data_IF_335505311068
#
_entry.id   IF_335505311068
#
_cell.length_a   1.000
_cell.length_b   1.000
_cell.length_c   1.000
_cell.angle_alpha   90.00
_cell.angle_beta   90.00
_cell.angle_gamma   90.00
#
_symmetry.space_group_name_H-M   'P 1'
#
loop_
_entity.id
_entity.type
_entity.pdbx_description
1 polymer ?
#
# COMPACT_ATOMS: atom_id res chain seq x y z
N UNK A 1 42.87 -4.09 39.16
CA UNK A 1 41.71 -5.19 41.37
C UNK A 1 40.55 -5.23 40.48
N UNK A 2 40.60 -6.54 40.53
CA UNK A 2 40.74 -7.59 41.37
C UNK A 2 39.78 -8.87 40.42
N UNK A 3 41.17 -9.59 40.43
CA UNK A 3 41.38 -11.18 40.09
C UNK A 3 40.65 -12.18 40.79
N UNK A 4 39.76 -13.29 40.49
CA UNK A 4 39.40 -14.45 41.72
C UNK A 4 39.31 -15.59 40.29
N UNK A 5 40.03 -16.46 40.35
CA UNK A 5 40.17 -17.76 39.38
C UNK A 5 40.11 -18.63 40.76
N UNK A 6 39.33 -19.74 40.30
CA UNK A 6 39.50 -21.19 41.19
C UNK A 6 38.94 -21.88 39.82
N UNK A 7 39.44 -23.24 39.42
CA UNK A 7 40.37 -24.28 39.64
C UNK A 7 39.57 -25.32 39.61
N UNK A 8 39.29 -26.05 39.18
CA UNK A 8 39.81 -27.83 39.21
C UNK A 8 39.04 -29.07 39.66
N UNK A 9 38.19 -29.79 39.44
CA UNK A 9 38.57 -31.02 39.83
C UNK A 9 38.63 -32.43 39.27
N UNK A 10 39.17 -32.85 38.68
CA UNK A 10 39.13 -34.42 37.77
C UNK A 10 38.91 -35.28 38.89
N UNK A 11 38.37 -36.55 38.60
CA UNK A 11 38.02 -38.13 39.25
C UNK A 11 37.42 -38.82 38.07
N UNK A 12 38.69 -39.68 37.70
CA UNK A 12 39.06 -40.72 36.86
C UNK A 12 38.31 -41.93 37.99
N UNK A 13 37.55 -42.97 37.25
CA UNK A 13 37.77 -44.29 37.58
C UNK A 13 37.23 -45.20 36.89
N UNK A 14 37.83 -46.03 36.23
CA UNK A 14 37.15 -47.35 35.20
C UNK A 14 37.27 -48.31 35.79
N UNK A 15 36.18 -49.15 35.68
CA UNK A 15 36.44 -50.84 35.78
C UNK A 15 36.27 -51.90 34.47
N UNK A 16 37.21 -52.94 34.46
CA UNK A 16 36.80 -53.61 33.25
C UNK A 16 36.91 -54.52 34.20
N UNK A 17 35.09 -55.59 33.67
CA UNK A 17 34.98 -57.00 33.76
C UNK A 17 34.57 -57.82 32.50
N UNK A 18 35.30 -58.28 31.67
CA UNK A 18 35.16 -59.16 31.09
C UNK A 18 34.90 -60.83 31.52
N UNK A 19 33.60 -61.42 30.90
CA UNK A 19 33.60 -62.55 31.08
C UNK A 19 32.74 -62.84 30.26
N UNK A 20 32.86 -63.78 29.25
CA UNK A 20 32.28 -64.66 28.17
C UNK A 20 31.42 -65.83 28.43
N UNK A 21 30.19 -66.40 27.77
CA UNK A 21 29.68 -67.66 27.78
C UNK A 21 29.07 -67.72 26.57
N UNK A 22 29.92 -68.66 26.02
CA UNK A 22 28.90 -69.29 25.14
C UNK A 22 27.63 -70.10 25.04
N UNK A 23 26.65 -70.00 24.30
CA UNK A 23 25.78 -71.07 24.09
C UNK A 23 24.89 -71.61 23.07
N UNK A 24 24.96 -72.21 22.08
CA UNK A 24 24.42 -73.07 21.34
C UNK A 24 22.79 -72.66 20.65
N UNK A 25 23.34 -73.14 19.75
CA UNK A 25 21.33 -73.50 18.39
C UNK A 25 20.61 -73.65 18.66
N UNK A 26 19.24 -73.36 18.38
CA UNK A 26 18.09 -73.80 18.18
C UNK A 26 17.54 -73.07 16.68
N UNK A 27 17.38 -74.33 15.57
CA UNK A 27 16.51 -73.59 14.27
C UNK A 27 15.52 -73.70 14.53
N UNK A 28 14.68 -72.81 14.14
CA UNK A 28 12.85 -73.14 14.10
C UNK A 28 12.71 -72.00 12.84
N UNK A 29 11.56 -72.46 11.52
CA UNK A 29 11.44 -71.99 10.40
C UNK A 29 10.97 -70.39 10.34
N UNK A 30 10.61 -70.12 9.06
CA UNK A 30 10.11 -69.38 8.73
C UNK A 30 9.04 -69.47 8.36
N UNK A 31 8.24 -68.02 8.68
CA UNK A 31 7.16 -67.80 7.79
C UNK A 31 7.70 -66.50 7.13
N UNK A 32 7.47 -66.48 5.56
CA UNK A 32 7.81 -65.72 4.60
C UNK A 32 7.27 -64.19 5.01
N UNK A 33 7.70 -63.27 5.52
CA UNK A 33 7.08 -61.86 5.50
C UNK A 33 7.16 -60.95 4.44
N UNK A 34 6.88 -60.91 3.73
CA UNK A 34 6.03 -59.60 2.79
C UNK A 34 7.11 -58.98 2.64
N UNK A 35 8.46 -58.49 1.48
CA UNK A 35 8.93 -57.47 1.31
C UNK A 35 7.99 -55.97 1.44
N UNK A 36 8.25 -55.39 2.73
CA UNK A 36 7.70 -54.03 2.42
C UNK A 36 8.68 -53.59 1.62
N UNK A 37 9.02 -53.32 0.52
CA UNK A 37 9.71 -52.11 -0.23
C UNK A 37 10.03 -51.12 0.50
N UNK A 38 10.36 -50.54 1.24
CA UNK A 38 11.03 -49.26 2.13
C UNK A 38 12.35 -48.54 0.94
N UNK A 39 11.65 -48.34 0.28
CA UNK A 39 13.05 -47.60 -0.78
C UNK A 39 13.30 -46.27 0.35
N UNK A 40 14.53 -46.63 0.00
CA UNK A 40 15.47 -45.71 1.14
C UNK A 40 15.93 -44.50 0.87
N UNK A 41 14.95 -43.56 1.55
CA UNK A 41 14.97 -42.20 0.94
C UNK A 41 16.45 -41.49 0.84
N UNK A 42 16.99 -40.96 0.08
CA UNK A 42 17.92 -40.86 -0.14
C UNK A 42 18.39 -39.41 0.82
N UNK A 43 19.58 -38.84 1.35
CA UNK A 43 18.79 -37.98 2.49
C UNK A 43 18.85 -36.83 1.79
N UNK A 44 17.74 -35.99 1.86
CA UNK A 44 17.05 -34.93 1.57
C UNK A 44 15.69 -34.89 1.07
N UNK A 45 15.62 -36.22 1.09
CA UNK A 45 14.23 -36.18 0.12
C UNK A 45 12.62 -36.84 1.24
N UNK A 46 11.54 -35.57 0.49
CA UNK A 46 10.54 -35.68 1.64
C UNK A 46 9.40 -36.42 1.06
N UNK A 47 9.23 -37.56 1.32
CA UNK A 47 7.69 -38.40 0.87
C UNK A 47 5.98 -37.39 1.47
N UNK A 48 5.22 -36.82 0.48
CA UNK A 48 4.25 -35.90 1.15
C UNK A 48 3.09 -36.46 0.05
N UNK A 49 2.22 -37.14 0.53
CA UNK A 49 1.50 -38.14 0.01
C UNK A 49 0.16 -36.86 -0.53
N UNK A 50 0.02 -37.27 -1.78
CA UNK A 50 -1.23 -36.33 -2.95
C UNK A 50 -2.27 -36.38 -1.97
N UNK A 51 -3.04 -36.48 -1.01
CA UNK A 51 -3.97 -36.81 0.15
C UNK A 51 -3.59 -35.28 0.54
N UNK A 52 -2.07 -35.21 1.58
CA UNK A 52 -1.47 -34.43 2.29
C UNK A 52 -1.42 -32.96 1.32
N UNK A 53 -0.66 -33.31 0.03
CA UNK A 53 -0.51 -32.14 -0.91
C UNK A 53 -2.42 -31.36 -1.37
N UNK A 54 -2.74 -32.20 -1.24
CA UNK A 54 -4.46 -31.55 -1.49
C UNK A 54 -5.23 -30.72 -0.49
N UNK A 55 -5.24 -31.46 0.92
CA UNK A 55 -5.23 -30.91 1.79
C UNK A 55 -4.59 -29.20 2.29
N UNK A 56 -3.42 -29.14 2.22
CA UNK A 56 -2.61 -27.74 2.73
C UNK A 56 -2.89 -26.82 1.09
N UNK A 57 -3.32 -27.20 0.12
CA UNK A 57 -3.57 -26.52 -1.55
C UNK A 57 -1.94 -26.55 -1.82
N UNK A 58 -1.08 -27.53 -2.02
CA UNK A 58 0.32 -27.27 -2.28
C UNK A 58 0.33 -26.95 -3.84
N UNK A 59 0.91 -25.78 -3.98
CA UNK A 59 0.77 -25.36 -5.67
C UNK A 59 2.51 -25.97 -6.37
N UNK A 60 2.89 -26.50 -7.26
CA UNK A 60 3.74 -26.65 -7.96
C UNK A 60 3.68 -25.73 -9.53
N UNK A 61 5.24 -25.04 -9.87
CA UNK A 61 5.58 -24.40 -10.84
C UNK A 61 6.35 -24.49 -11.80
N UNK A 62 6.39 -25.27 -13.13
CA UNK A 62 7.93 -25.73 -13.94
C UNK A 62 8.15 -24.60 -14.30
N UNK A 63 9.38 -24.10 -13.92
CA UNK A 63 10.57 -23.37 -14.06
C UNK A 63 10.95 -23.37 -15.56
N UNK A 64 11.04 -21.57 -16.05
CA UNK A 64 11.26 -21.48 -17.38
C UNK A 64 12.13 -19.80 -17.21
N UNK A 65 13.32 -20.16 -18.30
CA UNK A 65 13.67 -18.83 -18.43
C UNK A 65 13.09 -17.87 -19.01
N UNK A 66 13.17 -16.61 -18.40
CA UNK A 66 11.81 -15.16 -18.30
C UNK A 66 12.80 -14.35 -18.52
N UNK A 67 12.35 -13.34 -19.04
CA UNK A 67 12.78 -11.91 -18.80
C UNK A 67 12.81 -10.94 -17.45
N UNK A 68 14.04 -10.74 -16.53
CA UNK A 68 13.59 -10.46 -14.93
C UNK A 68 14.08 -9.33 -15.18
N UNK A 69 13.27 -8.38 -14.35
CA UNK A 69 13.88 -7.01 -13.91
C UNK A 69 15.32 -7.06 -12.99
N UNK A 70 16.02 -6.28 -13.18
CA UNK A 70 17.34 -6.05 -12.19
C UNK A 70 16.67 -5.02 -11.79
N UNK A 71 16.86 -5.35 -10.37
CA UNK A 71 16.59 -4.33 -9.16
C UNK A 71 17.14 -3.50 -8.41
N UNK A 72 17.00 -2.51 -8.25
CA UNK A 72 17.49 -1.47 -6.63
C UNK A 72 16.57 -1.78 -5.59
N UNK A 73 16.86 -2.53 -4.53
CA UNK A 73 15.79 -2.77 -3.17
C UNK A 73 16.34 -1.35 -2.14
N UNK A 74 15.84 -0.96 -1.92
CA UNK A 74 15.80 0.31 -1.15
C UNK A 74 14.18 0.96 -0.18
N UNK A 75 14.62 2.07 0.76
CA UNK A 75 13.76 2.46 1.52
C UNK A 75 12.76 3.56 0.86
N UNK A 76 11.80 3.43 1.26
CA UNK A 76 10.80 4.93 0.65
C UNK A 76 9.85 5.18 1.46
N UNK A 77 8.77 6.63 1.38
CA UNK A 77 7.72 6.51 2.04
C UNK A 77 6.71 7.23 0.94
N UNK A 78 5.56 7.15 1.56
CA UNK A 78 4.18 7.69 0.73
C UNK A 78 4.16 9.12 1.06
N UNK A 79 4.21 9.88 -0.06
CA UNK A 79 3.81 11.12 0.24
C UNK A 79 2.43 11.70 -0.01
N UNK A 80 1.45 12.90 0.10
CA UNK A 80 0.48 13.48 -0.64
C UNK A 80 1.33 14.34 -1.55
N UNK A 81 0.43 14.54 -2.71
CA UNK A 81 1.02 15.58 -3.78
C UNK A 81 1.16 16.57 -3.51
N UNK A 82 1.47 17.84 -4.21
CA UNK A 82 1.68 19.28 -4.02
C UNK A 82 -0.12 19.59 -4.20
N UNK A 83 -0.63 20.31 -3.67
CA UNK A 83 -1.86 20.84 -3.73
C UNK A 83 -3.09 19.40 -3.21
N UNK A 84 -2.84 18.84 -2.77
CA UNK A 84 -3.80 17.41 -2.16
C UNK A 84 -4.37 18.42 -0.68
N UNK A 85 -3.66 18.88 -0.48
CA UNK A 85 -4.33 19.54 1.33
C UNK A 85 -5.09 21.11 0.52
N UNK A 86 -6.23 20.76 0.71
CA UNK A 86 -7.01 22.63 0.33
C UNK A 86 -7.29 23.04 1.38
N UNK A 87 -7.26 24.13 2.08
CA UNK A 87 -7.39 25.20 3.14
C UNK A 87 -9.28 25.59 2.92
N UNK A 88 -10.28 25.21 3.30
CA UNK A 88 -11.20 25.49 2.96
C UNK A 88 -11.14 27.17 4.10
N UNK A 89 -11.50 28.34 3.44
CA UNK A 89 -12.03 29.56 4.01
C UNK A 89 -13.14 29.99 3.52
N UNK A 90 -13.71 31.05 4.53
CA UNK A 90 -14.96 31.49 4.83
C UNK A 90 -14.74 32.51 3.98
N UNK A 91 -15.93 32.59 2.62
CA UNK A 91 -16.17 33.60 1.91
C UNK A 91 -16.48 34.91 2.36
N UNK A 92 -17.36 35.02 3.08
CA UNK A 92 -17.94 36.22 3.67
C UNK A 92 -17.93 35.94 5.27
N UNK A 93 -18.35 37.25 6.12
CA UNK A 93 -18.43 36.91 7.57
C UNK A 93 -19.38 36.73 8.00
N UNK A 94 -19.77 35.54 8.91
CA UNK A 94 -21.05 35.12 9.20
C UNK A 94 -20.27 34.44 10.61
N UNK A 95 -21.79 33.43 10.97
CA UNK A 95 -21.57 32.10 11.84
C UNK A 95 -21.63 30.81 11.73
N UNK A 96 -21.10 30.21 11.70
CA UNK A 96 -20.86 28.86 11.26
C UNK A 96 -21.45 27.85 11.82
N UNK A 97 -22.44 26.88 11.12
CA UNK A 97 -23.32 25.90 11.50
C UNK A 97 -22.42 24.41 11.20
N UNK A 98 -22.08 23.65 11.42
CA UNK A 98 -21.87 22.60 10.73
C UNK A 98 -22.79 21.87 9.93
N UNK A 99 -22.31 20.99 8.94
CA UNK A 99 -23.58 20.45 7.97
C UNK A 99 -24.15 19.03 8.80
N UNK A 100 -23.23 18.51 9.54
CA UNK A 100 -23.40 17.14 10.54
C UNK A 100 -22.32 17.71 11.81
N UNK A 101 -23.52 16.54 13.05
CA UNK A 101 -22.85 16.33 14.38
C UNK A 101 -21.30 16.13 14.43
N UNK A 102 -20.97 15.53 13.29
CA UNK A 102 -19.32 14.40 13.55
C UNK A 102 -18.48 15.18 12.52
N UNK A 103 -18.14 16.63 12.57
CA UNK A 103 -17.24 16.69 11.35
C UNK A 103 -15.93 16.56 12.37
N UNK A 104 -14.97 15.97 12.41
CA UNK A 104 -14.35 16.00 13.05
C UNK A 104 -12.78 15.43 12.23
N UNK A 105 -11.49 15.32 12.79
CA UNK A 105 -10.04 14.96 11.87
C UNK A 105 -10.25 13.69 11.56
N UNK A 106 -9.89 13.30 10.17
CA UNK A 106 -9.68 11.68 9.75
C UNK A 106 -11.79 11.83 9.42
N UNK A 107 -12.40 12.35 9.97
CA UNK A 107 -13.64 12.21 8.88
C UNK A 107 -14.05 11.69 7.07
N UNK A 108 -14.25 11.26 6.40
CA UNK A 108 -14.45 11.29 5.30
C UNK A 108 -15.16 12.41 4.69
N UNK A 109 -14.91 12.58 3.47
CA UNK A 109 -15.45 13.98 2.67
C UNK A 109 -15.97 13.43 1.04
N UNK A 110 -16.95 13.62 1.02
CA UNK A 110 -17.47 13.58 -0.96
C UNK A 110 -17.61 14.61 -1.42
N UNK A 111 -16.74 14.70 -2.65
CA UNK A 111 -16.29 16.04 -3.55
C UNK A 111 -17.99 16.78 -3.87
N UNK A 112 -18.36 18.35 -3.46
CA UNK A 112 -19.51 18.44 -3.22
C UNK A 112 -20.06 18.51 -2.29
N UNK A 113 -19.96 18.10 -0.77
CA UNK A 113 -20.36 17.50 0.00
C UNK A 113 -20.59 18.97 0.71
N UNK A 114 -21.64 19.30 1.25
CA UNK A 114 -21.52 20.34 2.19
C UNK A 114 -21.28 20.31 3.59
N UNK A 115 -19.90 20.66 4.16
CA UNK A 115 -19.39 20.51 5.59
C UNK A 115 -20.28 21.62 6.30
N UNK A 116 -19.83 23.08 6.02
CA UNK A 116 -20.11 24.08 6.92
C UNK A 116 -21.63 24.54 6.01
N UNK A 117 -22.96 25.56 6.81
CA UNK A 117 -23.39 26.28 6.66
C UNK A 117 -22.82 27.78 6.91
N UNK A 118 -22.56 28.88 6.30
CA UNK A 118 -22.67 30.23 7.32
C UNK A 118 -23.89 31.17 7.36
N UNK A 119 -23.97 31.03 8.23
CA UNK A 119 -25.28 32.33 8.54
C UNK A 119 -24.93 33.87 8.68
N UNK A 120 -24.93 34.45 7.51
CA UNK A 120 -25.11 35.93 7.24
C UNK A 120 -26.04 36.59 8.04
N UNK A 121 -26.95 35.99 8.25
CA UNK A 121 -27.97 37.01 9.39
C UNK A 121 -27.69 37.25 10.52
N UNK A 122 -28.35 38.40 10.67
CA UNK A 122 -28.20 39.09 12.05
C UNK A 122 -26.69 39.68 11.97
N UNK A 123 -26.10 40.00 11.24
CA UNK A 123 -25.02 40.58 10.65
C UNK A 123 -24.84 42.19 11.33
N UNK A 124 -23.83 42.68 12.21
CA UNK A 124 -24.00 44.41 12.25
C UNK A 124 -23.87 45.15 10.78
N UNK A 125 -23.76 44.34 9.42
CA UNK A 125 -23.34 44.99 8.14
C UNK A 125 -24.16 44.41 7.64
N UNK A 126 -25.90 43.75 7.95
CA UNK A 126 -26.87 43.19 7.73
C UNK A 126 -26.24 42.17 7.04
N UNK A 127 -27.66 41.22 5.93
CA UNK A 127 -27.42 40.10 5.03
C UNK A 127 -27.15 40.67 3.94
N UNK A 128 -25.83 40.46 3.43
CA UNK A 128 -24.95 40.69 2.22
C UNK A 128 -25.50 39.83 1.20
N UNK A 129 -26.04 38.57 1.55
CA UNK A 129 -26.95 38.14 0.09
C UNK A 129 -28.50 38.26 0.08
N UNK A 130 -28.93 38.65 1.30
CA UNK A 130 -30.32 39.36 1.03
C UNK A 130 -30.46 40.69 0.27
N UNK A 131 -29.32 41.45 0.34
CA UNK A 131 -29.06 42.73 0.19
C UNK A 131 -29.05 42.01 -1.42
N UNK A 132 -27.93 41.69 -1.77
CA UNK A 132 -28.06 41.07 -3.24
C UNK A 132 -29.26 40.73 -4.31
N UNK A 133 -29.74 40.11 -3.36
CA UNK A 133 -31.10 38.95 -3.88
C UNK A 133 -32.32 40.36 -4.21
N UNK A 134 -32.62 41.06 -2.89
CA UNK A 134 -33.37 42.20 -3.00
C UNK A 134 -33.08 43.18 -4.10
N UNK A 135 -31.55 43.77 -4.79
CA UNK A 135 -31.09 44.42 -5.19
C UNK A 135 -31.15 43.66 -6.87
N UNK A 136 -31.19 43.08 -7.03
CA UNK A 136 -31.17 41.94 -8.32
C UNK A 136 -33.03 41.51 -8.70
N UNK A 137 -33.91 41.31 -7.45
CA UNK A 137 -35.18 41.10 -8.09
C UNK A 137 -35.92 42.60 -8.35
N UNK A 138 -35.32 43.80 -7.90
CA UNK A 138 -35.92 45.04 -7.86
C UNK A 138 -35.37 45.32 -9.05
N UNK A 139 -33.85 45.49 -9.79
CA UNK A 139 -33.08 44.99 -10.80
C UNK A 139 -33.70 44.69 -12.02
N UNK A 140 -34.52 43.30 -12.01
CA UNK A 140 -35.23 42.49 -12.91
C UNK A 140 -36.94 42.81 -13.22
N UNK A 141 -37.08 43.64 -12.15
CA UNK A 141 -39.01 44.19 -12.51
C UNK A 141 -38.08 45.33 -13.27
N UNK A 142 -37.20 45.98 -13.03
CA UNK A 142 -37.08 47.27 -13.55
C UNK A 142 -36.38 47.61 -15.39
N UNK A 143 -36.09 46.07 -15.28
CA UNK A 143 -35.52 45.65 -16.82
C UNK A 143 -37.16 44.91 -17.92
N UNK A 144 -38.00 44.35 -16.77
CA UNK A 144 -38.90 43.89 -17.54
C UNK A 144 -39.67 44.82 -18.11
N UNK A 145 -39.92 46.06 -17.04
CA UNK A 145 -40.74 47.23 -17.31
C UNK A 145 -40.06 48.06 -18.24
N UNK A 146 -39.00 48.22 -18.10
CA UNK A 146 -38.24 48.76 -19.87
C UNK A 146 -38.09 48.05 -20.97
N UNK A 147 -37.74 46.95 -20.95
CA UNK A 147 -38.48 46.10 -21.55
C UNK A 147 -39.40 46.55 -22.74
N UNK A 148 -40.72 46.42 -22.02
CA UNK A 148 -41.86 46.82 -22.54
C UNK A 148 -41.93 48.57 -23.16
N UNK A 149 -41.12 49.12 -22.17
CA UNK A 149 -41.18 50.59 -23.03
C UNK A 149 -41.00 51.29 -24.23
N UNK A 150 -39.36 50.40 -24.10
CA UNK A 150 -38.90 50.74 -25.15
C UNK A 150 -39.46 50.31 -26.41
N UNK A 151 -39.70 49.07 -26.31
CA UNK A 151 -40.38 48.49 -27.56
C UNK A 151 -41.88 49.69 -28.21
N UNK A 152 -42.46 50.11 -27.28
CA UNK A 152 -43.34 51.28 -27.46
C UNK A 152 -42.72 52.67 -28.15
N UNK A 153 -41.54 52.68 -27.42
CA UNK A 153 -40.57 54.04 -28.01
C UNK A 153 -41.04 55.31 -26.77
N UNK A 154 -41.70 54.42 -25.58
CA UNK A 154 -41.81 55.62 -24.49
C UNK A 154 -40.58 55.89 -23.75
N UNK A 155 -39.57 55.15 -23.91
CA UNK A 155 -37.87 55.38 -23.20
C UNK A 155 -37.26 55.23 -24.49
N UNK A 156 -35.97 56.02 -24.25
CA UNK A 156 -35.30 55.74 -25.47
C UNK A 156 -34.13 55.04 -25.45
N UNK A 157 -33.44 54.57 -26.17
CA UNK A 157 -32.25 53.17 -26.55
C UNK A 157 -31.18 53.71 -25.10
N UNK A 158 -30.89 54.91 -25.31
CA UNK A 158 -29.84 54.98 -24.02
C UNK A 158 -30.70 54.36 -23.00
N UNK A 159 -32.01 55.22 -22.12
CA UNK A 159 -32.27 54.90 -21.07
C UNK A 159 -32.88 53.46 -21.06
N UNK A 160 -33.10 52.18 -22.08
CA UNK A 160 -33.03 51.03 -21.61
C UNK A 160 -31.24 50.50 -21.51
N UNK A 161 -30.47 51.09 -22.20
CA UNK A 161 -29.22 50.44 -21.85
C UNK A 161 -28.87 50.69 -20.35
N UNK A 162 -28.89 51.62 -19.65
CA UNK A 162 -28.76 51.92 -18.62
C UNK A 162 -29.26 50.97 -18.03
N UNK A 163 -30.91 50.90 -17.55
CA UNK A 163 -31.61 49.68 -16.95
C UNK A 163 -31.00 48.51 -16.86
N UNK A 164 -30.48 47.94 -18.44
CA UNK A 164 -30.04 46.52 -18.72
C UNK A 164 -28.74 46.33 -18.09
N UNK A 165 -27.40 47.53 -18.20
CA UNK A 165 -26.49 47.49 -17.11
C UNK A 165 -27.13 47.20 -15.89
N UNK A 166 -27.61 47.92 -15.41
CA UNK A 166 -28.14 47.69 -13.43
C UNK A 166 -28.21 46.47 -13.71
N UNK A 167 -29.25 46.00 -14.37
CA UNK A 167 -29.82 44.54 -14.48
C UNK A 167 -28.83 43.32 -14.57
N UNK A 168 -27.58 43.50 -15.13
CA UNK A 168 -26.76 42.50 -15.41
C UNK A 168 -25.48 42.53 -14.57
N UNK A 169 -25.84 43.75 -13.84
CA UNK A 169 -24.54 43.84 -12.82
C UNK A 169 -24.78 43.75 -11.38
N UNK A 170 -26.44 43.70 -11.25
CA UNK A 170 -27.25 43.19 -10.39
C UNK A 170 -27.14 41.60 -10.13
N UNK A 171 -27.41 41.09 -11.39
CA UNK A 171 -27.49 40.00 -11.71
C UNK A 171 -26.14 39.23 -11.72
N UNK A 172 -25.13 39.38 -12.01
CA UNK A 172 -24.00 38.86 -11.79
C UNK A 172 -23.38 39.15 -10.07
N UNK A 173 -24.25 40.08 -9.16
CA UNK A 173 -23.36 39.87 -8.02
C UNK A 173 -24.46 38.74 -7.08
N UNK A 174 -25.46 38.78 -7.46
CA UNK A 174 -26.34 37.94 -7.02
C UNK A 174 -26.01 36.57 -6.99
N UNK A 175 -25.59 36.37 -8.30
CA UNK A 175 -25.29 35.19 -8.52
C UNK A 175 -23.57 34.80 -8.02
N UNK A 176 -22.95 35.70 -7.95
CA UNK A 176 -21.06 35.39 -6.96
C UNK A 176 -21.59 35.29 -5.56
N UNK A 177 -23.01 35.97 -5.20
CA UNK A 177 -22.99 35.86 -3.65
C UNK A 177 -24.40 35.38 -3.30
N UNK A 178 -25.25 34.82 -4.21
CA UNK A 178 -26.26 34.30 -3.55
C UNK A 178 -26.97 33.10 -4.30
N UNK A 179 -26.27 32.44 -5.24
CA UNK A 179 -27.36 31.39 -5.55
C UNK A 179 -26.41 29.90 -5.10
N UNK A 180 -25.37 30.10 -3.72
CA UNK A 180 -25.54 28.75 -2.87
C UNK A 180 -26.01 28.97 -1.68
N UNK A 181 -26.78 29.82 -1.63
CA UNK A 181 -27.47 30.49 -0.21
C UNK A 181 -29.17 29.96 -0.18
N UNK A 182 -28.98 28.45 0.58
CA UNK A 182 -30.02 27.85 1.37
C UNK A 182 -30.58 28.72 2.22
N UNK A 183 -31.90 28.02 3.02
CA UNK A 183 -32.37 28.40 4.06
C UNK A 183 -31.80 27.97 5.44
N UNK A 184 -30.50 27.65 5.50
CA UNK A 184 -29.56 27.56 6.46
C UNK A 184 -28.14 28.61 6.35
N UNK A 185 -28.12 29.39 5.01
CA UNK A 185 -27.28 30.18 4.70
C UNK A 185 -26.10 29.76 3.40
N UNK A 186 -25.40 30.41 3.26
CA UNK A 186 -24.18 30.24 2.64
C UNK A 186 -23.79 28.21 2.42
N UNK A 187 -23.68 27.42 1.67
CA UNK A 187 -22.89 26.22 1.96
C UNK A 187 -21.73 26.30 1.18
N UNK A 188 -20.96 25.65 2.14
CA UNK A 188 -19.47 25.64 2.34
C UNK A 188 -18.98 23.93 1.43
N UNK A 189 -18.33 23.85 0.82
CA UNK A 189 -18.55 22.57 0.10
C UNK A 189 -17.27 22.18 -0.09
N UNK A 190 -16.87 20.52 0.22
CA UNK A 190 -15.76 20.23 0.02
C UNK A 190 -15.23 19.99 -1.37
N UNK A 191 -14.17 20.25 -1.80
CA UNK A 191 -13.36 20.62 -3.13
C UNK A 191 -13.10 19.44 -4.01
N UNK A 192 -12.93 18.28 -3.57
CA UNK A 192 -12.60 17.17 -3.24
C UNK A 192 -13.26 15.82 -2.74
N UNK A 193 -13.07 14.61 -3.22
CA UNK A 193 -12.74 13.52 -2.21
C UNK A 193 -11.46 13.52 -1.59
N UNK A 194 -11.98 12.80 -0.25
CA UNK A 194 -10.69 13.02 0.66
C UNK A 194 -10.80 12.78 2.04
N UNK A 195 -10.32 13.43 2.90
CA UNK A 195 -10.99 13.45 4.42
C UNK A 195 -10.73 14.61 5.11
N UNK A 196 -11.17 15.31 6.03
CA UNK A 196 -10.67 16.11 7.55
C UNK A 196 -9.36 15.83 8.02
N UNK A 197 -8.68 16.81 7.39
CA UNK A 197 -6.82 17.12 8.26
C UNK A 197 -7.28 17.32 9.75
N UNK A 198 -8.07 19.09 9.79
CA UNK A 198 -8.24 19.65 10.25
C UNK A 198 -9.53 20.77 10.00
N UNK A 199 -10.08 20.75 11.90
CA UNK A 199 -11.49 21.84 11.62
C UNK A 199 -10.96 22.54 12.77
N UNK A 200 -10.98 23.66 11.71
CA UNK A 200 -10.50 24.94 12.72
C UNK A 200 -11.68 26.24 13.55
N UNK A 201 -13.11 25.72 12.84
CA UNK A 201 -13.40 26.32 13.57
C UNK A 201 -14.85 25.37 14.46
N UNK A 202 -15.86 25.84 15.57
CA UNK A 202 -16.76 25.58 15.79
C UNK A 202 -18.25 25.34 15.77
N UNK A 203 -19.35 25.11 16.24
CA UNK A 203 -20.47 25.56 16.25
C UNK A 203 -20.83 26.47 16.74
N UNK A 204 -21.51 27.66 15.74
CA UNK A 204 -21.73 28.71 16.33
C UNK A 204 -20.37 30.13 16.32
N UNK A 205 -19.56 29.25 16.19
CA UNK A 205 -18.18 30.53 15.63
C UNK A 205 -18.65 31.56 14.46
N UNK A 206 -18.21 33.00 15.34
CA UNK A 206 -18.21 33.95 14.37
C UNK A 206 -16.80 34.11 13.30
N UNK A 207 -16.98 34.41 12.15
CA UNK A 207 -15.87 33.83 11.40
C UNK A 207 -15.69 35.34 10.23
N UNK A 208 -15.18 36.06 9.85
CA UNK A 208 -14.81 36.74 9.08
C UNK A 208 -14.38 36.19 7.59
N UNK A 209 -14.35 36.94 6.49
CA UNK A 209 -14.11 36.56 5.61
C UNK A 209 -12.22 36.49 4.95
N UNK A 210 -12.39 35.44 4.61
CA UNK A 210 -10.93 34.55 4.15
C UNK A 210 -10.09 33.64 5.52
N UNK A 211 -11.00 33.54 6.35
CA UNK A 211 -10.87 32.62 7.82
C UNK A 211 -10.46 31.39 7.91
N UNK A 212 -9.74 30.14 8.03
CA UNK A 212 -9.67 29.32 7.77
C UNK A 212 -10.59 27.90 8.35
N UNK A 213 -11.37 27.71 7.74
CA UNK A 213 -12.58 26.94 8.29
C UNK A 213 -12.11 25.36 8.74
N UNK A 214 -11.72 24.61 7.61
CA UNK A 214 -10.98 23.26 7.53
C UNK A 214 -10.18 23.27 6.78
N UNK A 215 -9.13 21.98 6.79
CA UNK A 215 -8.50 21.75 6.03
C UNK A 215 -8.54 19.96 5.24
N UNK A 216 -9.10 20.02 4.13
CA UNK A 216 -9.52 18.98 3.46
C UNK A 216 -8.21 17.89 2.41
N UNK A 217 -7.76 17.06 2.68
CA UNK A 217 -7.03 16.25 1.68
C UNK A 217 -7.60 15.00 1.08
N UNK A 218 -6.90 15.18 0.06
CA UNK A 218 -7.30 14.43 -1.00
C UNK A 218 -6.42 13.04 -1.17
N UNK A 219 -6.80 11.82 -1.51
CA UNK A 219 -6.13 10.94 -0.83
C UNK A 219 -6.37 9.68 -2.12
N UNK A 220 -7.13 10.46 -3.34
CA UNK A 220 -7.00 9.46 -4.64
C UNK A 220 -5.58 9.37 -5.22
N UNK A 221 -4.73 10.06 -5.15
CA UNK A 221 -3.38 9.53 -5.40
C UNK A 221 -2.00 10.05 -4.69
N UNK A 222 -1.66 9.37 -4.20
CA UNK A 222 -0.26 9.47 -3.88
C UNK A 222 1.10 9.82 -4.33
N UNK A 223 2.35 10.02 -3.71
CA UNK A 223 3.84 9.86 -4.41
C UNK A 223 4.42 8.75 -3.38
N UNK A 224 5.00 7.67 -4.00
CA UNK A 224 5.84 7.30 -3.50
C UNK A 224 7.59 7.93 -3.90
N UNK A 225 7.98 8.25 -2.59
CA UNK A 225 9.52 8.39 -2.97
C UNK A 225 10.61 7.59 -2.24
N UNK A 226 11.28 6.93 -3.38
CA UNK A 226 12.01 6.11 -2.88
C UNK A 226 13.41 6.90 -2.75
N UNK A 227 14.09 6.27 -2.25
CA UNK A 227 15.67 6.72 -1.77
C UNK A 227 16.75 6.35 -2.44
N UNK A 228 17.06 6.51 -3.40
CA UNK A 228 17.92 5.58 -4.04
C UNK A 228 19.58 5.39 -3.46
N UNK A 229 20.57 4.95 -2.84
CA UNK A 229 21.84 5.02 -3.02
C UNK A 229 22.74 5.96 -3.59
N UNK A 230 23.70 6.53 -3.82
CA UNK A 230 24.52 7.16 -4.33
C UNK A 230 25.18 6.47 -5.40
N UNK A 231 25.79 5.09 -4.73
CA UNK A 231 25.90 4.02 -5.45
C UNK A 231 25.37 3.71 -6.46
N UNK A 232 24.09 3.53 -6.51
CA UNK A 232 23.16 2.77 -7.67
C UNK A 232 22.51 4.32 -8.68
N UNK A 233 23.52 5.60 -7.76
CA UNK A 233 22.85 6.73 -8.69
C UNK A 233 23.00 6.41 -10.46
N UNK A 234 23.96 5.80 -10.60
CA UNK A 234 24.42 5.50 -12.18
C UNK A 234 23.17 4.89 -13.20
N UNK A 235 22.34 3.87 -12.14
CA UNK A 235 21.47 2.90 -12.82
C UNK A 235 20.11 3.87 -12.38
N UNK A 236 19.71 5.73 -12.28
CA UNK A 236 18.56 5.86 -11.91
C UNK A 236 17.84 5.88 -13.59
N UNK A 237 18.77 6.13 -14.66
CA UNK A 237 17.99 6.23 -15.85
C UNK A 237 17.30 5.02 -16.57
N UNK A 238 17.99 3.88 -15.78
CA UNK A 238 16.99 2.35 -16.06
C UNK A 238 16.32 1.93 -15.55
N UNK A 239 15.78 3.02 -14.31
CA UNK A 239 14.40 2.76 -13.82
C UNK A 239 13.37 2.74 -14.61
N UNK A 240 12.32 1.97 -14.74
CA UNK A 240 11.09 1.95 -15.45
C UNK A 240 9.74 1.70 -14.48
N UNK A 241 9.60 1.18 -13.58
CA UNK A 241 8.79 1.26 -12.52
C UNK A 241 8.87 0.51 -11.25
N UNK A 242 8.19 0.49 -10.18
CA UNK A 242 8.69 0.02 -8.56
C UNK A 242 7.70 -0.68 -8.18
N UNK A 243 7.94 -1.91 -7.24
CA UNK A 243 6.75 -2.31 -6.40
C UNK A 243 7.44 -1.75 -5.31
N UNK A 244 6.27 -2.12 -4.26
CA UNK A 244 6.38 -1.61 -3.17
C UNK A 244 5.89 -2.34 -2.03
N UNK A 245 6.08 -2.26 -0.45
CA UNK A 245 5.59 -2.95 0.10
C UNK A 245 5.53 -2.36 1.64
N UNK A 246 4.48 -2.13 2.46
CA UNK A 246 4.18 -0.99 3.33
C UNK A 246 4.48 -2.03 4.76
N UNK A 247 4.66 -1.00 5.58
CA UNK A 247 4.87 -2.02 7.18
C UNK A 247 3.87 -2.62 7.96
N UNK A 248 2.30 -2.33 7.18
CA UNK A 248 1.34 -3.08 7.86
C UNK A 248 1.33 -4.70 7.20
N UNK A 249 2.11 -5.27 6.23
CA UNK A 249 2.82 -6.04 5.66
C UNK A 249 1.16 -6.81 4.74
N UNK A 250 0.61 -5.71 4.06
CA UNK A 250 -1.11 -5.99 3.76
C UNK A 250 -0.64 -6.61 2.11
N UNK A 251 0.40 -6.61 1.98
CA UNK A 251 1.22 -7.53 0.12
C UNK A 251 1.83 -6.26 -0.54
N UNK A 252 1.79 -7.08 -1.62
CA UNK A 252 2.72 -6.02 -2.57
C UNK A 252 2.43 -5.57 -3.51
N UNK A 253 2.62 -4.13 -3.41
CA UNK A 253 1.67 -3.34 -4.35
C UNK A 253 3.20 -2.74 -6.15
N UNK A 254 2.14 -2.75 -6.69
CA UNK A 254 2.88 -2.87 -8.00
C UNK A 254 2.39 -1.24 -8.75
N UNK A 255 3.27 -0.59 -9.01
CA UNK A 255 3.06 0.17 -9.84
C UNK A 255 2.29 0.41 -11.43
N UNK A 256 2.94 -0.63 -11.69
CA UNK A 256 2.35 -0.83 -13.17
C UNK A 256 0.94 -1.36 -13.04
N UNK A 257 -0.51 -1.80 -11.42
CA UNK A 257 -1.20 -1.98 -11.74
C UNK A 257 -1.99 -0.83 -11.07
N UNK A 258 -0.91 -0.02 -10.34
CA UNK A 258 -1.66 1.35 -10.13
C UNK A 258 -1.69 2.38 -10.58
N UNK A 259 -1.14 2.88 -11.94
CA UNK A 259 -1.11 3.84 -12.93
C UNK A 259 0.11 4.47 -12.76
N UNK A 260 1.10 3.76 -12.20
CA UNK A 260 2.13 4.44 -11.64
C UNK A 260 2.83 5.08 -12.95
N UNK A 261 3.58 6.67 -12.22
CA UNK A 261 4.24 7.25 -13.53
C UNK A 261 5.56 7.68 -12.80
N UNK A 262 6.69 7.62 -12.85
CA UNK A 262 7.88 8.47 -12.65
C UNK A 262 7.99 9.87 -12.52
N UNK A 263 7.63 10.58 -11.63
CA UNK A 263 7.73 12.00 -12.32
C UNK A 263 9.21 12.98 -11.85
N UNK A 264 9.66 12.42 -11.25
CA UNK A 264 11.26 12.62 -11.32
C UNK A 264 11.98 11.90 -10.66
N UNK A 265 13.28 12.27 -11.13
CA UNK A 265 14.45 11.88 -10.41
C UNK A 265 15.19 12.57 -10.04
N UNK A 266 15.80 12.67 -8.96
CA UNK A 266 16.44 13.51 -7.98
C UNK A 266 17.92 14.28 -8.69
N UNK A 267 17.66 15.12 -9.49
CA UNK A 267 19.16 15.90 -9.64
C UNK A 267 20.10 16.11 -8.54
N UNK A 268 19.62 16.18 -7.39
CA UNK A 268 20.84 16.26 -6.34
C UNK A 268 20.88 15.59 -4.92
N UNK A 269 21.94 15.12 -4.51
CA UNK A 269 21.74 14.39 -3.41
C UNK A 269 21.28 14.98 -2.11
N UNK A 270 20.10 14.49 -1.70
CA UNK A 270 19.62 14.56 -0.13
C UNK A 270 20.59 13.95 1.09
N UNK A 271 21.55 14.33 1.20
CA UNK A 271 22.75 13.71 2.20
C UNK A 271 23.10 12.41 0.87
N UNK A 272 22.79 11.07 1.86
CA UNK A 272 23.76 9.52 1.22
C UNK A 272 22.76 9.22 -0.19
N UNK A 273 21.66 9.74 -0.23
CA UNK A 273 20.30 9.42 -1.52
C UNK A 273 19.99 10.18 -2.43
N UNK A 274 19.47 9.76 -3.52
CA UNK A 274 19.38 10.75 -4.11
C UNK A 274 17.51 10.22 -4.68
N UNK A 275 16.86 11.04 -4.63
CA UNK A 275 15.30 10.33 -4.71
C UNK A 275 14.86 10.39 -5.74
N UNK A 276 14.22 9.14 -6.01
CA UNK A 276 13.21 8.82 -7.51
C UNK A 276 11.70 8.89 -6.66
N UNK A 277 11.21 9.90 -7.35
CA UNK A 277 9.51 10.21 -7.52
C UNK A 277 8.40 9.39 -8.17
N UNK A 278 7.31 8.85 -7.86
CA UNK A 278 6.43 7.89 -8.41
C UNK A 278 5.16 8.66 -8.48
N UNK A 279 4.50 8.59 -9.05
CA UNK A 279 2.71 9.42 -8.94
C UNK A 279 1.96 8.16 -8.67
N UNK A 280 1.04 7.58 -8.68
CA UNK A 280 0.13 6.43 -8.43
C UNK A 280 -1.37 6.45 -7.94
N UNK A 281 -2.33 6.04 -8.24
CA UNK A 281 -3.43 5.73 -7.96
C UNK A 281 -3.84 5.11 -6.80
N UNK A 282 -4.24 5.46 -5.49
CA UNK A 282 -4.47 5.32 -4.40
C UNK A 282 -5.79 4.36 -3.88
N UNK A 283 -5.84 3.00 -4.64
CA UNK A 283 -7.10 2.35 -4.65
C UNK A 283 -6.85 1.75 -3.52
N UNK A 284 -5.86 1.32 -2.67
CA UNK A 284 -5.99 0.97 -1.28
C UNK A 284 -5.89 1.51 0.23
N UNK A 285 -6.31 2.87 0.01
CA UNK A 285 -6.59 4.03 0.96
C UNK A 285 -5.05 3.79 1.83
N UNK A 286 -4.13 3.99 0.99
CA UNK A 286 -2.77 3.57 1.88
C UNK A 286 -2.38 5.33 2.26
N UNK A 287 -2.05 5.70 3.42
CA UNK A 287 -1.99 6.44 4.01
C UNK A 287 -0.99 7.38 4.10
N UNK A 288 -0.88 8.96 3.32
CA UNK A 288 0.41 9.32 3.19
C UNK A 288 1.29 9.40 4.58
N UNK A 289 2.49 9.43 4.66
CA UNK A 289 3.66 9.46 5.84
C UNK A 289 3.94 7.80 5.90
N UNK A 290 3.65 7.04 5.44
CA UNK A 290 3.90 5.47 5.70
C UNK A 290 4.85 5.38 5.10
N UNK A 291 5.96 4.64 5.61
CA UNK A 291 7.28 4.35 4.97
C UNK A 291 7.06 2.67 4.36
N UNK A 292 8.17 3.05 3.58
CA UNK A 292 7.88 1.24 2.47
C UNK A 292 9.15 0.90 2.39
N UNK A 293 9.11 -0.61 1.81
CA UNK A 293 10.27 -1.02 1.16
C UNK A 293 9.94 -1.58 -0.05
N UNK A 294 10.83 -0.43 -1.14
CA UNK A 294 10.64 -0.12 -2.45
C UNK A 294 11.57 -1.13 -2.80
N UNK A 295 11.02 -1.97 -4.16
CA UNK A 295 11.54 -2.57 -5.20
C UNK A 295 11.71 -1.78 -6.26
N UNK A 296 12.81 -0.97 -6.53
CA UNK A 296 12.97 -0.22 -7.93
C UNK A 296 13.34 -1.31 -9.34
N UNK A 297 12.31 -1.10 -10.14
CA UNK A 297 12.41 -2.18 -11.50
C UNK A 297 13.31 -1.58 -12.68
N UNK A 298 14.37 -1.95 -13.00
CA UNK A 298 15.15 -1.81 -14.07
C UNK A 298 14.94 -2.32 -15.04
N UNK A 299 15.97 -2.28 -16.31
CA UNK A 299 15.78 -2.81 -17.27
C UNK A 299 16.15 -4.48 -17.14
N UNK A 300 15.24 -4.62 -18.00
CA UNK A 300 15.04 -6.70 -18.01
C UNK A 300 16.32 -7.31 -18.09
N UNK A 301 16.66 -8.30 -17.15
CA UNK A 301 17.64 -8.97 -17.73
C UNK A 301 17.04 -10.39 -18.75
N UNK A 302 17.85 -11.05 -19.65
CA UNK A 302 17.17 -12.22 -20.47
C UNK A 302 17.75 -13.35 -19.87
N UNK A 303 16.61 -14.12 -20.12
CA UNK A 303 17.18 -16.29 -19.59
C UNK A 303 17.58 -16.20 -18.52
N UNK A 304 16.57 -15.29 -16.91
CA UNK A 304 16.97 -15.78 -15.72
C UNK A 304 15.69 -16.56 -15.51
N UNK A 305 16.49 -17.51 -14.33
CA UNK A 305 15.64 -18.30 -13.85
C UNK A 305 14.56 -17.39 -12.43
N UNK A 306 13.98 -17.56 -12.09
CA UNK A 306 13.19 -16.92 -11.13
C UNK A 306 11.69 -17.51 -10.48
N UNK A 307 11.77 -17.93 -9.40
CA UNK A 307 11.07 -18.25 -8.52
C UNK A 307 10.09 -17.49 -7.26
N UNK A 308 8.80 -17.75 -6.61
CA UNK A 308 8.18 -16.87 -5.90
C UNK A 308 8.78 -16.84 -4.67
N UNK A 309 8.42 -15.80 -3.98
CA UNK A 309 9.49 -15.65 -2.60
C UNK A 309 9.25 -16.61 -1.74
N UNK A 310 7.77 -17.23 -2.30
CA UNK A 310 6.74 -18.03 -1.19
C UNK A 310 7.15 -19.23 -1.55
N UNK A 311 8.23 -20.00 -2.19
CA UNK A 311 8.65 -21.06 -2.45
C UNK A 311 10.23 -20.68 -1.91
N UNK A 312 11.10 -19.73 -1.43
CA UNK A 312 11.97 -19.96 -0.63
C UNK A 312 11.83 -20.39 0.98
N UNK A 313 12.69 -21.05 1.21
CA UNK A 313 12.90 -21.75 2.74
C UNK A 313 14.38 -20.95 3.04
N UNK A 314 14.16 -20.01 4.19
CA UNK A 314 15.85 -19.30 4.65
C UNK A 314 15.99 -20.52 6.00
N UNK A 315 17.20 -20.78 6.32
CA UNK A 315 17.65 -21.13 7.15
C UNK A 315 19.05 -21.10 7.70
N UNK A 316 19.32 -20.29 9.10
CA UNK A 316 20.67 -19.80 9.24
C UNK A 316 21.26 -19.22 7.70
N UNK A 317 20.73 -18.14 6.70
CA UNK A 317 21.12 -17.94 6.25
C UNK A 317 21.17 -18.55 4.88
N UNK A 318 20.92 -19.78 4.89
CA UNK A 318 21.12 -20.57 3.89
C UNK A 318 19.70 -20.77 3.14
N UNK A 319 19.46 -20.18 2.02
CA UNK A 319 18.14 -20.57 0.98
C UNK A 319 18.06 -21.88 0.05
N UNK A 320 16.62 -22.18 0.55
CA UNK A 320 16.33 -24.03 -0.13
C UNK A 320 15.13 -23.76 -0.75
N UNK A 321 14.61 -24.30 -2.02
CA UNK A 321 13.65 -24.82 -2.55
C UNK A 321 13.42 -26.25 -2.39
N UNK A 322 11.82 -26.71 -2.28
CA UNK A 322 11.92 -28.03 -2.85
C UNK A 322 11.51 -27.94 -4.24
N UNK A 323 12.07 -29.27 -4.92
CA UNK A 323 12.01 -29.47 -6.13
C UNK A 323 11.48 -30.85 -6.18
N UNK A 324 9.67 -31.26 -6.83
CA UNK A 324 9.15 -32.07 -7.19
C UNK A 324 9.85 -33.06 -8.43
N UNK A 325 10.36 -34.92 -7.53
CA UNK A 325 10.81 -35.18 -8.10
C UNK A 325 9.96 -36.13 -8.96
N UNK A 326 8.82 -36.59 -8.33
CA UNK A 326 7.85 -37.54 -8.29
C UNK A 326 6.44 -36.98 -7.80
N UNK A 327 5.52 -37.80 -8.21
CA UNK A 327 4.25 -37.00 -7.99
C UNK A 327 3.97 -37.26 -6.37
N UNK A 328 5.07 -37.95 -5.79
CA UNK A 328 5.07 -37.65 -3.53
C UNK A 328 6.48 -37.33 -3.07
N UNK A 329 7.00 -37.24 -4.40
CA UNK A 329 8.59 -37.18 -3.71
C UNK A 329 8.97 -35.83 -4.02
N UNK A 330 9.60 -35.30 -2.71
CA UNK A 330 9.64 -33.48 -3.00
C UNK A 330 11.39 -33.50 -2.53
N UNK A 331 12.14 -33.04 -3.08
CA UNK A 331 13.92 -32.88 -2.99
C UNK A 331 14.00 -31.79 -2.01
N UNK A 332 14.86 -31.45 -1.72
CA UNK A 332 15.27 -30.00 -0.62
C UNK A 332 16.18 -29.86 -1.53
N UNK A 333 16.14 -28.74 -2.44
CA UNK A 333 17.69 -28.23 -3.10
C UNK A 333 18.00 -26.45 -2.48
N UNK A 334 19.26 -26.31 -2.18
CA UNK A 334 20.06 -25.54 -1.84
C UNK A 334 20.08 -24.38 -3.08
N UNK A 335 20.09 -23.15 -3.05
CA UNK A 335 19.95 -22.56 -4.08
C UNK A 335 20.48 -21.20 -3.64
N UNK A 336 21.13 -20.77 -4.56
CA UNK A 336 22.06 -19.09 -4.79
C UNK A 336 21.17 -18.29 -5.03
N UNK A 337 20.72 -17.06 -4.31
CA UNK A 337 19.56 -16.38 -4.72
C UNK A 337 20.19 -14.80 -5.27
N UNK A 338 19.66 -14.54 -6.13
CA UNK A 338 20.04 -13.07 -6.40
C UNK A 338 18.88 -11.79 -6.50
N UNK A 339 18.60 -11.20 -6.93
CA UNK A 339 17.92 -9.40 -6.87
C UNK A 339 16.29 -10.49 -6.83
N UNK A 340 15.35 -9.71 -5.64
CA UNK A 340 14.15 -10.10 -5.92
C UNK A 340 13.25 -8.86 -6.03
N UNK A 341 12.65 -8.64 -6.58
CA UNK A 341 10.93 -7.72 -7.07
C UNK A 341 10.12 -7.46 -6.37
N UNK A 342 9.86 -8.52 -4.95
CA UNK A 342 9.02 -8.56 -3.48
C UNK A 342 7.86 -9.64 -4.40
N UNK A 343 8.03 -10.09 -5.12
CA UNK A 343 7.56 -11.02 -5.76
C UNK A 343 7.61 -12.36 -6.30
N UNK A 344 9.07 -11.82 -6.34
CA UNK A 344 9.62 -13.39 -7.53
C UNK A 344 11.38 -13.06 -6.61
N UNK A 345 12.18 -14.01 -6.53
CA UNK A 345 13.67 -13.82 -6.43
C UNK A 345 14.26 -14.56 -8.07
N UNK A 346 15.39 -14.00 -8.35
CA UNK A 346 16.27 -14.64 -9.30
C UNK A 346 17.28 -15.45 -8.80
N UNK A 347 17.12 -17.14 -9.39
CA UNK A 347 18.18 -17.87 -8.95
C UNK A 347 19.29 -17.81 -9.60
N UNK A 348 20.69 -17.39 -9.32
CA UNK A 348 21.85 -17.75 -9.92
C UNK A 348 22.39 -19.04 -9.60
N UNK A 349 22.08 -20.02 -8.85
CA UNK A 349 22.74 -21.50 -8.97
C UNK A 349 21.82 -22.14 -8.21
N UNK A 350 21.40 -24.04 -8.61
CA UNK A 350 21.17 -24.81 -7.81
C UNK A 350 19.90 -25.06 -8.66
N UNK A 351 19.09 -24.77 -9.61
CA UNK A 351 17.78 -24.46 -10.28
C UNK A 351 18.25 -25.19 -11.82
N UNK A 352 17.66 -25.68 -12.58
CA UNK A 352 17.44 -25.56 -14.13
C UNK A 352 16.21 -25.36 -14.64
N UNK A 353 16.73 -24.77 -15.53
CA UNK A 353 15.22 -25.02 -16.49
C UNK A 353 14.64 -26.51 -16.81
N UNK A 354 12.86 -26.70 -16.68
CA UNK A 354 12.16 -27.54 -16.58
C UNK A 354 12.05 -28.28 -15.23
N UNK A 355 12.65 -27.90 -14.19
CA UNK A 355 12.79 -27.68 -12.66
C UNK A 355 11.31 -27.63 -12.40
N UNK A 356 10.39 -28.40 -11.11
CA UNK A 356 8.93 -27.83 -10.98
C UNK A 356 9.53 -28.21 -9.64
N UNK A 357 8.98 -26.98 -9.35
CA UNK A 357 9.50 -26.10 -7.71
C UNK A 357 8.23 -26.03 -7.37
N UNK A 358 8.23 -26.32 -5.90
CA UNK A 358 6.68 -25.54 -4.76
C UNK A 358 6.74 -24.58 -4.80
N UNK A 359 5.65 -23.89 -5.17
CA UNK A 359 5.63 -22.15 -5.23
C UNK A 359 4.46 -22.46 -3.99
N UNK A 360 3.61 -22.84 -3.17
CA UNK A 360 2.56 -22.71 -2.27
C UNK A 360 2.70 -23.95 -1.61
N UNK A 361 2.58 -23.72 -0.07
CA UNK A 361 2.65 -25.01 0.99
C UNK A 361 4.41 -25.13 1.64
N UNK A 362 5.86 -24.87 0.98
CA UNK A 362 6.97 -25.16 0.90
C UNK A 362 6.94 -25.32 2.50
N UNK A 363 6.71 -24.26 2.99
CA UNK A 363 6.92 -24.48 5.01
C UNK A 363 6.51 -25.88 5.44
N UNK A 364 4.84 -26.42 4.37
CA UNK A 364 4.50 -27.70 5.44
C UNK A 364 5.46 -28.94 4.83
N UNK A 365 5.64 -28.92 3.90
CA UNK A 365 6.69 -29.48 3.00
C UNK A 365 7.85 -29.94 4.22
N UNK A 366 8.54 -28.92 4.16
CA UNK A 366 9.65 -28.49 5.35
C UNK A 366 9.20 -29.05 6.92
N UNK A 367 7.99 -28.94 7.11
CA UNK A 367 7.46 -29.56 8.62
C UNK A 367 7.69 -31.28 8.41
N UNK A 368 6.81 -31.35 7.48
CA UNK A 368 6.91 -33.12 7.04
C UNK A 368 8.21 -33.78 6.69
N UNK A 369 8.91 -33.20 6.33
CA UNK A 369 10.51 -33.55 6.29
C UNK A 369 11.08 -33.58 7.76
N UNK A 370 10.91 -32.70 8.75
CA UNK A 370 11.52 -32.82 10.21
C UNK A 370 10.53 -33.57 11.15
N UNK A 371 9.50 -33.96 10.87
CA UNK A 371 8.58 -35.09 11.58
C UNK A 371 9.39 -36.49 11.30
N UNK A 372 9.44 -36.77 10.00
CA UNK A 372 9.94 -38.32 9.56
C UNK A 372 11.41 -38.45 10.06
N UNK A 373 12.41 -37.27 10.26
CA UNK A 373 13.84 -37.43 10.92
C UNK A 373 13.81 -38.24 11.78
N UNK A 374 12.53 -37.90 12.67
CA UNK A 374 12.62 -38.42 14.52
C UNK A 374 12.46 -39.42 14.54
N UNK A 375 13.20 -40.39 14.61
CA UNK A 375 13.00 -42.07 14.79
C UNK A 375 12.12 -42.39 15.83
N UNK A 376 11.17 -43.29 15.62
CA UNK A 376 10.26 -43.41 16.49
C UNK A 376 10.63 -44.43 17.64
N UNK A 377 11.18 -43.75 18.99
CA UNK A 377 11.56 -44.51 20.45
C UNK A 377 10.21 -45.74 20.44
N UNK A 378 9.98 -46.61 19.67
CA UNK A 378 9.56 -47.91 20.25
C UNK A 378 9.61 -48.19 21.36
N UNK A 379 9.15 -47.76 22.11
CA UNK A 379 9.44 -48.49 23.89
C UNK A 379 8.32 -49.57 23.96
N UNK A 380 8.93 -50.59 23.68
CA UNK A 380 8.50 -52.30 24.09
C UNK A 380 8.32 -52.41 25.07
N UNK A 381 7.23 -51.95 26.09
CA UNK A 381 7.06 -52.42 27.48
C UNK A 381 6.55 -54.22 27.47
#
# INVERSE_FOLDING_TARGET
>A
MGLCALTLCSCHNGHNHSRGHDHSAHSHDEPAMSESHSESLHAGEVHFSHEQAEAIGLETERLQKAPFASVIHTGGKLLSPVGAEITLTAPSNGVIAPARSALVEGSPVEKGETLFYLATANLTDGDVALKAKLEYETAERGYRRAEELVKDRIISAQEFDMVKMRYELAKATYEGQGAEMGDKGLSIKAPSKGYLISVSVGAGQRVETGAPLAVVASNERLLLRADVSQRDAHRLGSIVSANFRTADGQGLYRLDKLAGKIISYGRSADGAYVPVTFEFENASNLLPGTYAEVYLLCDSKKDVISVPVSSLIEEQGVFSVFVKEDEEVFRKQVVSVGSGDGSRVEILEGLHEGDEVVTKGAYNVRFASASAAIPGHTHNH
#
